data_IF_254131006498
#
_entry.id   IF_254131006498
#
_cell.length_a   1.000
_cell.length_b   1.000
_cell.length_c   1.000
_cell.angle_alpha   90.00
_cell.angle_beta   90.00
_cell.angle_gamma   90.00
#
_symmetry.space_group_name_H-M   'P 1'
#
loop_
_entity.id
_entity.type
_entity.pdbx_description
1 polymer ?
#
# COMPACT_ATOMS: atom_id res chain seq x y z
N UNK A 1 9.38 -13.91 5.34
CA UNK A 1 7.96 -14.47 5.16
C UNK A 1 6.42 -13.69 5.25
N UNK A 2 5.64 -13.85 4.00
CA UNK A 2 4.45 -13.45 4.01
C UNK A 2 3.28 -13.54 4.89
N UNK A 3 2.77 -12.46 5.36
CA UNK A 3 1.55 -13.05 6.54
C UNK A 3 0.67 -13.81 6.05
N UNK A 4 -0.01 -13.96 4.78
CA UNK A 4 -0.61 -14.69 4.02
C UNK A 4 -0.06 -16.03 3.86
N UNK A 5 0.68 -16.30 3.68
CA UNK A 5 1.54 -17.71 3.87
C UNK A 5 1.18 -18.13 5.42
N UNK A 6 1.72 -17.55 6.23
CA UNK A 6 1.33 -17.85 7.57
C UNK A 6 -0.23 -18.19 7.95
N UNK A 7 -1.15 -17.03 7.01
CA UNK A 7 -2.62 -18.00 7.56
C UNK A 7 -3.23 -19.02 6.20
N UNK A 8 -2.15 -19.55 5.40
CA UNK A 8 -2.27 -20.63 4.40
C UNK A 8 -3.45 -20.02 3.23
N UNK A 9 -3.33 -17.94 3.43
CA UNK A 9 -4.14 -17.91 2.45
C UNK A 9 -2.94 -17.55 1.01
N UNK A 10 -3.59 -17.66 -0.35
CA UNK A 10 -2.60 -17.20 -1.76
C UNK A 10 -2.30 -15.50 -1.23
N UNK A 11 -1.13 -15.67 -2.13
CA UNK A 11 -1.31 -13.73 -1.90
C UNK A 11 -1.43 -13.50 -3.14
N UNK A 12 -2.44 -12.61 -3.41
CA UNK A 12 -2.62 -12.11 -4.68
C UNK A 12 -2.56 -10.37 -5.09
N UNK A 13 -1.74 -10.13 -4.39
CA UNK A 13 -1.24 -8.36 -4.97
C UNK A 13 -0.64 -8.29 -6.16
N UNK A 14 -1.42 -7.05 -6.91
CA UNK A 14 -1.00 -6.72 -7.81
C UNK A 14 0.38 -6.81 -8.33
N UNK A 15 0.65 -7.40 -9.38
CA UNK A 15 2.09 -6.37 -10.09
C UNK A 15 2.37 -5.94 -11.09
N UNK A 16 0.77 -5.04 -11.12
CA UNK A 16 1.05 -3.68 -11.71
C UNK A 16 1.47 -2.44 -10.35
N UNK A 17 2.00 -1.81 -10.60
CA UNK A 17 1.93 -0.52 -9.78
C UNK A 17 0.53 0.24 -9.79
N UNK A 18 0.05 0.70 -8.44
CA UNK A 18 -1.09 1.20 -8.46
C UNK A 18 -1.20 2.91 -9.22
N UNK A 19 -1.77 3.03 -10.55
CA UNK A 19 -1.45 4.22 -11.42
C UNK A 19 -3.15 4.80 -11.30
N UNK A 20 -3.13 5.22 -9.77
CA UNK A 20 -4.33 6.02 -9.51
C UNK A 20 -3.77 7.28 -8.63
N UNK A 21 -3.53 8.49 -8.95
CA UNK A 21 -3.14 9.42 -8.61
C UNK A 21 -3.60 10.54 -7.55
N UNK A 22 -5.16 10.37 -7.52
CA UNK A 22 -5.52 10.64 -6.73
C UNK A 22 -5.65 9.72 -5.20
N UNK A 23 -5.81 8.37 -5.55
CA UNK A 23 -5.34 7.80 -4.01
C UNK A 23 -4.22 7.44 -3.71
N UNK A 24 -3.41 8.01 -4.21
CA UNK A 24 -1.69 8.40 -4.51
C UNK A 24 -1.24 9.34 -3.40
N UNK A 25 -2.17 10.88 -3.37
CA UNK A 25 -2.53 11.84 -3.10
C UNK A 25 -3.05 11.82 -2.02
N UNK A 26 -4.39 11.27 -1.87
CA UNK A 26 -5.04 11.03 -0.51
C UNK A 26 -4.37 10.08 0.64
N UNK A 27 -3.59 9.19 0.03
CA UNK A 27 -2.47 8.12 1.05
C UNK A 27 -1.41 9.19 1.85
N UNK A 28 -0.99 9.73 1.27
CA UNK A 28 0.22 11.19 1.41
C UNK A 28 0.08 12.45 2.28
N UNK A 29 -1.10 12.44 2.35
CA UNK A 29 -2.20 13.63 2.94
C UNK A 29 -2.73 13.06 4.30
N UNK A 30 -3.45 11.58 4.22
CA UNK A 30 -3.77 10.87 5.56
C UNK A 30 -2.47 10.86 6.35
N UNK A 31 -0.93 9.84 5.93
CA UNK A 31 0.07 9.76 6.85
C UNK A 31 0.25 11.39 6.75
N UNK A 32 0.57 12.19 6.37
CA UNK A 32 1.00 13.47 7.03
C UNK A 32 0.00 14.09 8.50
N UNK A 33 -1.11 13.72 8.40
CA UNK A 33 -2.11 14.50 9.32
C UNK A 33 -2.16 13.05 10.34
N UNK A 34 -1.36 11.73 10.43
CA UNK A 34 -1.20 11.67 11.23
C UNK A 34 0.48 11.33 11.85
N UNK A 35 0.86 12.48 11.24
CA UNK A 35 2.46 12.07 11.18
C UNK A 35 3.36 11.11 11.45
N UNK A 36 2.88 10.53 10.41
CA UNK A 36 4.08 9.60 9.42
C UNK A 36 3.96 10.01 7.91
N UNK A 37 5.11 9.55 7.61
CA UNK A 37 5.61 9.43 6.40
C UNK A 37 5.57 8.19 5.24
N UNK A 38 4.34 8.83 4.26
CA UNK A 38 3.44 7.45 3.30
C UNK A 38 5.29 7.03 2.68
N UNK A 39 5.38 5.69 2.47
CA UNK A 39 6.44 5.00 1.49
C UNK A 39 5.78 4.70 0.07
N UNK A 40 5.28 5.29 -1.38
CA UNK A 40 4.83 4.77 -2.17
C UNK A 40 5.57 4.12 -2.82
N UNK A 41 5.45 2.65 -2.84
CA UNK A 41 6.19 2.04 -3.89
C UNK A 41 4.73 1.68 -5.47
N UNK A 42 5.32 1.94 -6.12
CA UNK A 42 4.79 1.76 -7.78
C UNK A 42 5.40 0.29 -7.92
#
# INVERSE_FOLDING_TARGET
MNKYHLLGAPYYASRTPLDDPELLAYAEDYASVKGLTAILRG
#
